data_IF_983291989671
#
_entry.id   IF_983291989671
#
_cell.length_a   1.000
_cell.length_b   1.000
_cell.length_c   1.000
_cell.angle_alpha   90.00
_cell.angle_beta   90.00
_cell.angle_gamma   90.00
#
_symmetry.space_group_name_H-M   'P 1'
#
loop_
_entity.id
_entity.type
_entity.pdbx_description
1 polymer ?
#
# COMPACT_ATOMS: atom_id res chain seq x y z
N UNK A 1 2.79 -20.50 -15.18
CA UNK A 1 4.27 -20.74 -13.88
C UNK A 1 5.19 -21.09 -14.32
N UNK A 2 6.07 -20.33 -13.56
CA UNK A 2 7.68 -21.45 -13.29
C UNK A 2 7.36 -21.93 -11.66
N UNK A 3 7.75 -23.24 -11.32
CA UNK A 3 7.71 -23.26 -9.59
C UNK A 3 9.42 -23.44 -9.63
N UNK A 4 10.26 -23.25 -9.25
CA UNK A 4 11.70 -23.67 -8.90
C UNK A 4 11.86 -24.08 -7.38
N UNK A 5 12.14 -25.21 -7.29
CA UNK A 5 12.50 -25.81 -5.97
C UNK A 5 14.16 -26.15 -5.78
N UNK A 6 14.54 -25.10 -4.75
CA UNK A 6 15.40 -24.74 -4.34
C UNK A 6 15.73 -25.91 -3.20
N UNK A 7 16.94 -26.47 -3.44
CA UNK A 7 17.43 -27.91 -2.46
C UNK A 7 19.07 -28.00 -2.54
N UNK A 8 19.72 -28.52 -1.63
CA UNK A 8 20.88 -29.10 -1.51
C UNK A 8 20.60 -30.29 -1.59
N UNK A 9 22.01 -31.13 -1.62
CA UNK A 9 22.47 -32.10 -2.14
C UNK A 9 21.66 -33.40 -1.34
N UNK A 10 20.97 -34.37 -1.78
CA UNK A 10 20.55 -35.23 -1.04
C UNK A 10 19.29 -34.85 0.12
N UNK A 11 18.43 -33.63 -0.33
CA UNK A 11 17.33 -33.46 0.59
C UNK A 11 16.33 -34.20 0.91
N UNK A 12 16.11 -34.62 1.89
CA UNK A 12 15.09 -36.30 2.30
C UNK A 12 13.50 -35.73 1.80
N UNK A 13 13.05 -33.80 2.04
CA UNK A 13 11.97 -33.27 1.81
C UNK A 13 11.71 -33.65 0.23
N UNK A 14 12.38 -33.31 -0.92
CA UNK A 14 12.53 -32.93 -2.23
C UNK A 14 11.01 -33.78 -2.38
N UNK A 15 11.28 -34.59 -2.52
CA UNK A 15 10.21 -36.07 -3.11
C UNK A 15 8.68 -35.28 -2.28
N UNK A 16 8.67 -34.94 -1.18
CA UNK A 16 7.22 -34.58 -0.73
C UNK A 16 7.01 -33.27 -0.87
N UNK A 17 8.03 -32.51 -1.48
CA UNK A 17 7.65 -31.14 -2.13
C UNK A 17 7.12 -31.13 -3.04
N UNK A 18 7.59 -32.04 -4.11
CA UNK A 18 7.28 -32.37 -5.65
C UNK A 18 5.76 -32.96 -5.61
N UNK A 19 5.46 -33.43 -4.54
CA UNK A 19 3.93 -34.61 -4.66
C UNK A 19 3.17 -33.22 -4.08
N UNK A 20 3.69 -32.83 -2.92
CA UNK A 20 2.87 -31.02 -2.72
C UNK A 20 2.35 -30.32 -3.74
N UNK A 21 3.34 -30.08 -4.41
CA UNK A 21 3.36 -29.20 -5.48
C UNK A 21 2.19 -29.52 -6.64
N UNK A 22 2.67 -30.59 -6.74
CA UNK A 22 1.56 -31.74 -7.57
C UNK A 22 0.24 -31.63 -7.75
N UNK A 23 -0.11 -32.02 -6.10
CA UNK A 23 -1.39 -31.67 -5.69
C UNK A 23 -2.14 -30.19 -5.49
N UNK A 24 -1.23 -29.34 -5.38
CA UNK A 24 -1.72 -28.36 -5.03
C UNK A 24 -1.71 -27.81 -6.99
N UNK A 25 -1.45 -28.09 -8.01
CA UNK A 25 -1.62 -27.41 -9.13
C UNK A 25 -2.81 -27.91 -10.00
N UNK A 26 -3.25 -29.20 -9.35
CA UNK A 26 -4.83 -30.02 -9.53
C UNK A 26 -5.06 -30.01 -11.36
N UNK A 27 -3.93 -30.73 -12.00
CA UNK A 27 -4.66 -30.34 -13.15
C UNK A 27 -3.49 -29.35 -14.42
N UNK A 28 -3.31 -28.16 -13.41
CA UNK A 28 -2.77 -27.10 -14.15
C UNK A 28 -1.43 -27.36 -14.60
N UNK A 29 -1.07 -26.81 -15.63
CA UNK A 29 0.31 -26.41 -16.34
C UNK A 29 1.22 -25.63 -15.65
N UNK A 30 2.28 -26.38 -15.20
CA UNK A 30 3.46 -25.50 -14.60
C UNK A 30 5.09 -26.16 -14.98
N UNK A 31 5.77 -25.52 -15.24
CA UNK A 31 7.26 -25.96 -15.73
C UNK A 31 7.54 -25.88 -13.88
N UNK A 32 8.30 -27.02 -13.48
CA UNK A 32 8.88 -27.54 -12.34
C UNK A 32 10.51 -27.51 -12.37
N UNK A 33 11.24 -26.86 -12.23
CA UNK A 33 12.89 -27.09 -11.99
C UNK A 33 13.28 -27.60 -10.52
N UNK A 34 14.16 -28.15 -10.75
CA UNK A 34 15.31 -28.10 -9.46
C UNK A 34 16.47 -27.61 -10.00
N UNK A 35 16.49 -27.02 -8.48
CA UNK A 35 17.84 -26.21 -8.47
C UNK A 35 18.80 -26.61 -7.12
N UNK A 36 19.95 -27.64 -7.56
CA UNK A 36 20.45 -28.01 -5.99
C UNK A 36 21.68 -26.84 -5.85
N UNK A 37 21.92 -26.38 -4.68
CA UNK A 37 22.66 -25.12 -4.26
C UNK A 37 23.54 -25.79 -3.03
N UNK A 38 24.76 -25.94 -3.09
CA UNK A 38 25.85 -26.60 -2.10
C UNK A 38 26.59 -25.68 -1.66
N UNK A 39 26.14 -24.41 -1.42
CA UNK A 39 26.98 -23.05 -1.11
C UNK A 39 26.33 -22.03 -0.87
N UNK A 40 26.50 -21.14 0.39
CA UNK A 40 25.96 -20.03 1.29
C UNK A 40 25.75 -19.18 0.19
N UNK A 41 27.19 -18.76 -0.53
CA UNK A 41 27.15 -17.62 -1.58
C UNK A 41 25.88 -17.93 -2.33
N UNK A 42 25.75 -19.17 -2.76
CA UNK A 42 24.60 -19.62 -3.97
C UNK A 42 23.33 -19.45 -3.24
N UNK A 43 23.06 -19.89 -1.78
CA UNK A 43 21.86 -19.91 -1.25
C UNK A 43 21.68 -18.32 -0.99
N UNK A 44 22.29 -17.04 -0.86
CA UNK A 44 22.28 -16.01 -0.81
C UNK A 44 21.74 -15.32 -2.43
N UNK A 45 22.35 -15.65 -3.41
CA UNK A 45 22.25 -14.96 -4.58
C UNK A 45 20.33 -15.82 -4.93
N UNK A 46 19.75 -16.66 -4.88
CA UNK A 46 18.75 -17.59 -4.70
C UNK A 46 17.71 -17.36 -3.64
N UNK A 47 18.28 -16.31 -2.65
CA UNK A 47 17.62 -15.85 -1.53
C UNK A 47 17.04 -17.17 -1.09
N UNK A 48 17.98 -18.08 -0.60
CA UNK A 48 17.26 -19.08 -0.13
C UNK A 48 17.78 -19.43 1.57
N UNK A 49 16.60 -19.46 2.45
CA UNK A 49 16.71 -19.57 3.11
C UNK A 49 16.73 -21.11 3.99
N UNK A 50 16.58 -21.59 3.43
CA UNK A 50 17.09 -23.72 3.77
C UNK A 50 16.43 -24.19 2.65
N UNK A 51 16.45 -25.68 2.77
CA UNK A 51 15.94 -26.41 1.73
C UNK A 51 14.97 -27.49 2.28
N UNK A 52 13.94 -27.64 1.56
CA UNK A 52 13.38 -27.20 0.45
C UNK A 52 13.44 -25.64 0.58
N UNK A 53 13.58 -24.79 -0.69
CA UNK A 53 12.48 -22.95 -0.54
C UNK A 53 11.81 -23.58 -2.03
N UNK A 54 10.43 -23.18 -2.07
CA UNK A 54 9.84 -22.73 -3.48
C UNK A 54 9.92 -21.75 -3.23
N UNK A 55 9.70 -21.68 -4.85
CA UNK A 55 10.02 -20.23 -5.50
C UNK A 55 8.74 -20.30 -6.20
N UNK A 56 7.84 -19.20 -6.75
CA UNK A 56 6.40 -19.27 -7.72
C UNK A 56 7.45 -18.24 -8.75
N UNK A 57 7.20 -18.16 -9.91
CA UNK A 57 7.52 -17.12 -11.02
C UNK A 57 9.02 -16.91 -10.19
N UNK A 58 10.06 -17.23 -9.28
CA UNK A 58 11.24 -16.80 -8.62
C UNK A 58 10.59 -15.68 -7.49
N UNK A 59 9.35 -16.00 -6.69
CA UNK A 59 9.53 -15.56 -5.51
C UNK A 59 9.26 -16.43 -4.62
N UNK A 60 9.74 -16.39 -3.40
CA UNK A 60 9.43 -17.22 -2.00
C UNK A 60 8.21 -16.95 -1.30
N UNK A 61 7.16 -17.24 -1.50
CA UNK A 61 5.56 -16.99 -0.80
C UNK A 61 5.88 -17.20 0.64
N UNK A 62 6.81 -18.34 1.36
CA UNK A 62 6.81 -18.55 2.48
C UNK A 62 8.12 -17.62 3.07
N UNK A 63 8.74 -16.95 2.46
CA UNK A 63 9.79 -16.32 3.55
C UNK A 63 9.66 -15.53 4.74
N UNK A 64 10.51 -15.97 5.15
CA UNK A 64 10.86 -15.31 6.96
C UNK A 64 11.50 -14.01 6.48
N UNK A 65 11.40 -12.73 7.05
CA UNK A 65 12.02 -11.36 7.19
C UNK A 65 13.51 -11.43 8.10
N UNK A 66 14.21 -11.37 7.47
CA UNK A 66 15.78 -11.42 7.91
C UNK A 66 15.91 -12.71 8.27
N UNK A 67 15.57 -13.51 7.37
CA UNK A 67 16.25 -14.74 7.46
C UNK A 67 17.56 -15.32 6.82
N UNK A 68 18.22 -15.20 7.65
CA UNK A 68 20.03 -15.45 6.69
C UNK A 68 19.78 -16.28 6.03
N UNK A 69 20.51 -16.20 4.65
CA UNK A 69 20.42 -17.04 3.48
C UNK A 69 21.11 -18.74 3.85
N UNK A 70 20.53 -19.70 4.01
CA UNK A 70 21.17 -21.14 4.18
C UNK A 70 20.68 -22.26 3.61
N UNK A 71 21.88 -23.22 3.66
CA UNK A 71 21.83 -24.61 2.83
C UNK A 71 21.25 -25.77 4.03
N UNK A 72 20.75 -24.93 4.99
CA UNK A 72 20.28 -25.99 6.30
C UNK A 72 18.96 -26.51 5.80
N UNK A 73 18.18 -27.63 6.39
CA UNK A 73 16.66 -27.71 6.50
C UNK A 73 16.05 -26.23 6.94
N UNK A 74 14.90 -26.30 6.08
CA UNK A 74 13.74 -25.05 6.48
C UNK A 74 12.52 -26.01 6.90
N UNK A 75 11.97 -24.85 7.72
CA UNK A 75 10.81 -25.38 8.37
C UNK A 75 9.77 -24.82 8.39
N UNK A 76 8.82 -25.92 7.59
CA UNK A 76 7.41 -24.56 7.66
C UNK A 76 6.69 -25.22 8.45
N UNK A 77 5.42 -23.99 8.96
CA UNK A 77 4.50 -24.23 10.14
C UNK A 77 3.10 -23.91 9.16
N UNK A 78 2.32 -24.82 9.78
CA UNK A 78 0.88 -24.86 9.06
C UNK A 78 -0.16 -24.10 10.11
N UNK A 79 -0.89 -23.85 9.77
CA UNK A 79 -2.01 -22.59 10.01
C UNK A 79 -2.12 -23.46 11.78
N UNK A 80 -1.94 -25.00 11.84
CA UNK A 80 -2.15 -25.77 13.18
C UNK A 80 -0.94 -25.66 14.24
N UNK A 81 -0.25 -24.69 13.28
CA UNK A 81 1.17 -24.66 14.66
C UNK A 81 2.26 -26.17 14.27
N UNK A 82 1.81 -26.91 13.85
CA UNK A 82 2.60 -27.74 13.18
C UNK A 82 3.82 -27.60 12.15
N UNK A 83 4.75 -28.56 12.84
CA UNK A 83 5.79 -27.70 12.05
C UNK A 83 6.57 -28.77 10.81
N UNK A 84 6.91 -29.09 9.99
CA UNK A 84 7.32 -29.94 8.58
C UNK A 84 8.27 -29.44 8.04
N UNK A 85 8.97 -30.16 7.26
CA UNK A 85 10.02 -30.19 6.42
C UNK A 85 9.78 -29.98 4.63
N UNK A 86 8.21 -29.90 4.88
CA UNK A 86 7.79 -29.35 2.87
C UNK A 86 6.33 -28.39 3.10
N UNK A 87 6.24 -27.09 3.15
CA UNK A 87 5.12 -26.40 2.80
C UNK A 87 3.40 -27.46 2.80
N UNK A 88 2.85 -27.01 3.10
CA UNK A 88 1.17 -27.38 2.73
C UNK A 88 0.78 -27.69 1.51
N UNK A 89 -0.48 -28.69 0.97
CA UNK A 89 -0.98 -28.45 -0.20
C UNK A 89 -1.92 -27.13 0.05
N UNK A 90 -2.54 -27.11 1.01
CA UNK A 90 -3.13 -25.83 1.09
C UNK A 90 -2.29 -24.58 0.71
N UNK A 91 -1.19 -23.95 1.48
CA UNK A 91 -0.59 -23.34 1.72
C UNK A 91 -0.05 -23.12 -0.08
N UNK A 92 0.76 -24.01 -0.37
CA UNK A 92 0.79 -24.27 -1.99
C UNK A 92 -0.43 -24.02 -3.20
N UNK A 93 -1.48 -24.24 -3.02
CA UNK A 93 -2.59 -23.99 -3.40
C UNK A 93 -2.68 -22.04 -3.01
N UNK A 94 -2.63 -21.66 -2.15
CA UNK A 94 -3.16 -20.31 -1.67
C UNK A 94 -2.08 -19.16 -3.05
N UNK A 95 -0.68 -19.52 -2.59
CA UNK A 95 0.44 -19.51 -3.26
C UNK A 95 0.68 -19.42 -4.62
N UNK A 96 -0.20 -20.35 -5.48
CA UNK A 96 -0.70 -20.60 -6.16
C UNK A 96 -1.47 -20.45 -7.53
N UNK A 97 -2.73 -19.87 -6.53
CA UNK A 97 -4.02 -19.43 -7.14
C UNK A 97 -3.62 -18.57 -7.99
N UNK A 98 -4.15 -17.67 -9.44
CA UNK A 98 -3.77 -16.49 -9.91
C UNK A 98 -4.42 -15.45 -8.82
N UNK A 99 -3.72 -14.64 -8.23
CA UNK A 99 -4.37 -13.01 -7.92
C UNK A 99 -4.58 -13.02 -9.28
N UNK A 100 -6.03 -12.27 -9.17
CA UNK A 100 -6.88 -11.89 -10.14
C UNK A 100 -5.65 -10.92 -11.30
N UNK A 101 -5.04 -11.15 -12.19
CA UNK A 101 -4.43 -10.98 -12.89
C UNK A 101 -3.47 -9.72 -12.84
N UNK A 102 -2.68 -9.72 -11.78
CA UNK A 102 -1.73 -8.37 -11.27
C UNK A 102 -0.47 -8.52 -12.54
N UNK A 103 -1.19 -8.06 -14.08
CA UNK A 103 -0.21 -8.20 -14.78
C UNK A 103 1.13 -7.25 -14.75
N UNK A 104 2.32 -8.14 -15.08
CA UNK A 104 3.38 -8.78 -15.30
C UNK A 104 4.04 -7.98 -16.20
N UNK A 105 4.12 -6.41 -16.53
CA UNK A 105 4.47 -5.80 -17.44
C UNK A 105 5.88 -5.86 -17.36
N UNK A 106 7.20 -6.52 -18.24
CA UNK A 106 8.14 -6.84 -18.41
C UNK A 106 9.13 -5.29 -18.50
N UNK A 107 9.00 -4.58 -17.61
CA UNK A 107 9.71 -3.62 -17.46
C UNK A 107 10.06 -2.76 -15.87
N UNK A 108 11.13 -2.37 -14.80
CA UNK A 108 10.93 -1.96 -13.89
C UNK A 108 9.84 -1.14 -13.00
N UNK A 109 8.76 -1.96 -12.74
CA UNK A 109 7.91 -1.02 -12.47
C UNK A 109 7.33 -1.40 -11.03
N UNK A 110 8.08 -2.04 -10.02
CA UNK A 110 8.08 -2.42 -8.31
C UNK A 110 7.89 -1.16 -7.37
N UNK A 111 8.71 -0.05 -8.16
CA UNK A 111 8.86 1.66 -7.30
C UNK A 111 7.51 2.51 -7.48
N UNK A 112 6.52 2.19 -8.95
CA UNK A 112 5.39 2.56 -9.24
C UNK A 112 4.43 2.69 -8.21
N UNK A 113 3.83 1.06 -7.81
CA UNK A 113 2.91 0.73 -6.98
C UNK A 113 2.72 0.94 -5.34
N UNK A 114 3.63 2.33 -5.25
CA UNK A 114 3.60 2.68 -3.78
C UNK A 114 3.50 4.17 -3.83
N UNK A 115 3.24 4.90 -4.62
CA UNK A 115 3.48 6.22 -4.81
C UNK A 115 2.30 7.27 -3.93
N UNK A 116 1.60 6.70 -2.81
CA UNK A 116 1.28 6.79 -1.87
C UNK A 116 1.09 6.25 -0.20
N UNK A 117 1.87 5.23 -0.19
CA UNK A 117 2.38 4.88 0.63
C UNK A 117 3.81 4.83 1.25
N UNK A 118 4.52 4.16 2.08
CA UNK A 118 5.61 4.42 3.17
C UNK A 118 6.36 3.23 2.63
N UNK A 119 6.55 3.02 1.71
CA UNK A 119 7.95 2.22 0.90
C UNK A 119 7.10 0.58 1.37
N UNK A 120 5.79 0.15 0.88
CA UNK A 120 5.12 -0.77 1.17
C UNK A 120 4.57 -1.18 3.01
N UNK A 121 5.03 -0.08 3.67
CA UNK A 121 4.78 -0.05 5.30
C UNK A 121 3.22 0.89 5.32
N UNK A 122 2.40 0.81 4.47
CA UNK A 122 1.24 1.32 4.89
C UNK A 122 0.76 2.53 5.51
N UNK A 123 -0.16 3.06 5.51
CA UNK A 123 -0.39 4.11 6.26
C UNK A 123 -0.97 4.00 7.78
N UNK A 124 -1.28 3.46 8.29
CA UNK A 124 -1.89 2.63 9.73
C UNK A 124 -1.01 2.37 10.42
N UNK A 125 -0.67 3.20 11.54
CA UNK A 125 0.30 3.48 12.50
C UNK A 125 0.18 2.32 13.05
N UNK A 126 1.59 1.85 14.01
CA UNK A 126 1.54 0.55 14.63
C UNK A 126 0.66 0.90 16.06
N UNK A 127 -0.45 -0.39 16.86
CA UNK A 127 -1.10 -0.24 17.66
C UNK A 127 0.11 0.39 19.28
N UNK A 128 1.39 0.03 19.42
CA UNK A 128 1.78 0.61 20.60
C UNK A 128 2.05 1.82 20.55
N UNK A 129 2.43 2.04 22.17
CA UNK A 129 2.77 3.40 22.59
C UNK A 129 1.95 4.36 22.11
N UNK A 130 0.74 4.08 21.43
CA UNK A 130 -0.30 5.10 21.46
C UNK A 130 -0.33 5.98 19.61
N UNK A 131 0.36 5.22 18.96
CA UNK A 131 0.82 6.27 18.05
C UNK A 131 -0.93 5.30 17.00
N UNK A 132 -1.49 4.27 16.76
CA UNK A 132 -2.42 4.20 16.42
C UNK A 132 -3.69 4.98 16.95
N UNK A 133 -3.65 4.70 18.20
CA UNK A 133 -4.89 5.97 19.01
C UNK A 133 -4.77 7.41 18.49
N UNK A 134 -4.02 7.92 18.36
CA UNK A 134 -3.91 9.22 17.95
C UNK A 134 -4.15 9.65 17.16
N UNK A 135 -3.45 8.66 15.92
CA UNK A 135 -3.23 9.28 14.24
C UNK A 135 -5.08 9.09 14.53
N UNK A 136 -6.27 7.95 15.02
CA UNK A 136 -7.27 7.58 14.42
C UNK A 136 -8.22 8.49 15.21
N UNK A 137 -7.41 9.24 16.42
CA UNK A 137 -8.33 10.32 16.49
C UNK A 137 -8.02 11.58 15.62
N UNK A 138 -6.94 11.83 15.23
CA UNK A 138 -6.62 12.66 14.33
C UNK A 138 -7.80 12.80 13.25
N UNK A 139 -8.35 11.75 12.47
CA UNK A 139 -8.19 11.32 11.03
C UNK A 139 -10.06 11.13 11.46
N UNK A 140 -10.59 10.79 12.66
CA UNK A 140 -12.30 11.03 12.94
C UNK A 140 -12.50 12.06 13.97
N UNK A 141 -11.49 13.08 13.77
CA UNK A 141 -11.65 14.68 14.35
C UNK A 141 -12.27 15.51 12.63
N UNK A 142 -10.91 15.48 12.29
CA UNK A 142 -11.35 16.02 10.16
C UNK A 142 -12.21 15.35 10.33
N UNK A 143 -12.50 14.19 9.92
CA UNK A 143 -13.85 13.33 9.30
C UNK A 143 -15.26 14.39 10.03
N UNK A 144 -15.48 14.54 11.05
CA UNK A 144 -16.58 15.43 12.42
C UNK A 144 -16.30 16.97 12.15
N UNK A 145 -15.10 17.27 12.06
CA UNK A 145 -15.55 18.97 12.00
C UNK A 145 -14.66 19.63 11.00
N UNK A 146 -14.23 18.84 10.09
CA UNK A 146 -13.28 19.80 8.87
C UNK A 146 -11.96 20.09 9.40
N UNK A 147 -11.22 20.29 10.20
CA UNK A 147 -10.52 21.02 11.24
C UNK A 147 -9.68 20.21 11.82
N UNK A 148 -7.93 20.66 12.12
CA UNK A 148 -7.23 20.17 13.26
C UNK A 148 -7.33 19.60 14.32
N UNK A 149 -7.51 18.78 15.32
CA UNK A 149 -7.50 18.68 16.74
C UNK A 149 -7.05 19.46 17.49
N UNK A 150 -7.69 20.15 18.12
CA UNK A 150 -6.72 21.01 19.39
C UNK A 150 -6.01 19.94 20.37
N UNK A 151 -4.80 20.33 20.89
CA UNK A 151 -3.51 19.81 21.56
C UNK A 151 -3.96 19.13 23.04
N UNK A 152 -5.42 19.74 23.27
CA UNK A 152 -6.02 19.28 24.65
C UNK A 152 -6.94 17.89 24.16
N UNK A 153 -7.49 17.61 23.05
CA UNK A 153 -8.04 16.60 22.83
C UNK A 153 -7.13 15.61 22.21
N UNK A 154 -5.53 15.96 21.76
CA UNK A 154 -4.60 15.19 21.71
C UNK A 154 -3.73 14.44 22.60
N UNK A 155 -3.68 15.04 24.08
CA UNK A 155 -3.17 15.35 25.45
C UNK A 155 -4.18 13.84 25.87
N UNK A 156 -5.22 14.29 25.60
CA UNK A 156 -6.22 13.22 26.85
C UNK A 156 -5.86 11.77 26.15
N UNK A 157 -5.97 11.70 24.67
CA UNK A 157 -5.65 10.25 23.85
C UNK A 157 -3.95 9.69 24.34
N UNK A 158 -3.34 10.55 23.80
CA UNK A 158 -1.98 10.43 24.04
C UNK A 158 -1.59 9.71 25.28
N UNK A 159 -2.27 10.76 26.84
CA UNK A 159 -2.10 10.27 28.20
C UNK A 159 -2.49 8.55 28.38
N UNK A 160 -3.31 7.88 27.68
CA UNK A 160 -4.23 6.80 27.87
C UNK A 160 -2.66 5.62 27.34
N UNK A 161 -1.97 6.20 26.57
CA UNK A 161 -0.28 5.37 26.54
C UNK A 161 0.40 6.17 27.02
N UNK A 162 0.66 6.66 28.50
CA UNK A 162 1.12 7.57 29.42
C UNK A 162 2.38 7.95 28.65
N UNK A 163 2.09 9.21 26.70
CA UNK A 163 2.98 9.74 26.75
C UNK A 163 1.92 10.96 26.21
N UNK A 164 3.18 12.40 26.32
CA UNK A 164 2.14 13.58 25.84
C UNK A 164 2.01 13.27 24.29
N UNK A 165 0.77 14.50 23.86
CA UNK A 165 1.01 14.24 22.40
C UNK A 165 1.78 15.07 20.83
N UNK A 166 2.36 15.72 21.90
CA UNK A 166 4.23 15.96 21.38
C UNK A 166 4.63 14.83 21.01
N UNK A 167 5.01 14.10 21.83
CA UNK A 167 5.78 13.02 21.56
C UNK A 167 5.67 12.08 20.87
N UNK A 168 3.99 11.65 20.31
CA UNK A 168 3.44 10.65 19.95
C UNK A 168 3.53 11.14 18.59
N UNK A 169 2.83 12.94 18.02
CA UNK A 169 3.07 13.39 17.16
C UNK A 169 4.43 13.44 16.28
N UNK A 170 5.35 13.41 17.19
CA UNK A 170 6.91 13.63 16.62
C UNK A 170 7.03 12.64 16.18
N UNK A 171 7.01 11.45 16.94
CA UNK A 171 6.80 9.66 15.88
C UNK A 171 6.25 9.78 14.89
N UNK A 172 4.84 10.35 14.62
CA UNK A 172 4.14 10.30 13.69
C UNK A 172 4.17 10.84 12.22
N UNK A 173 5.42 11.97 12.49
CA UNK A 173 5.93 12.95 11.45
C UNK A 173 7.28 12.28 10.99
N UNK A 174 7.78 11.97 11.86
CA UNK A 174 9.17 11.17 11.38
C UNK A 174 8.83 9.72 10.83
N UNK A 175 7.74 8.96 11.42
CA UNK A 175 7.23 8.22 10.74
C UNK A 175 6.43 8.15 9.54
N UNK A 176 5.86 9.34 8.80
CA UNK A 176 5.51 10.00 7.75
C UNK A 176 3.68 9.14 7.79
N UNK A 177 3.22 9.14 9.00
CA UNK A 177 1.67 8.97 8.99
C UNK A 177 0.98 10.05 9.15
N UNK A 178 1.35 11.43 9.27
CA UNK A 178 1.31 12.84 9.42
C UNK A 178 2.48 13.80 8.80
N UNK A 179 1.92 15.24 9.26
CA UNK A 179 2.98 16.28 8.53
C UNK A 179 2.87 16.90 9.47
N UNK A 180 4.02 17.53 10.36
CA UNK A 180 4.04 18.69 11.29
C UNK A 180 4.60 19.54 10.45
N UNK A 181 3.85 21.04 10.62
CA UNK A 181 4.90 22.50 10.41
C UNK A 181 5.84 22.79 11.15
N UNK A 182 6.87 23.74 11.48
CA UNK A 182 7.84 24.24 11.96
C UNK A 182 7.00 24.65 13.44
N UNK A 183 6.43 24.80 14.04
CA UNK A 183 5.51 24.86 15.32
C UNK A 183 4.89 23.52 15.72
N UNK A 184 5.27 22.66 14.97
CA UNK A 184 4.85 21.30 15.57
C UNK A 184 3.41 21.30 15.36
N UNK A 185 2.65 21.82 14.84
CA UNK A 185 1.41 21.60 14.34
C UNK A 185 1.10 20.97 13.27
N UNK A 186 0.07 19.79 13.04
CA UNK A 186 -0.38 19.33 12.00
C UNK A 186 -0.37 20.10 10.72
N UNK A 187 0.09 20.12 9.63
CA UNK A 187 0.21 20.26 8.48
C UNK A 187 -1.07 19.41 7.52
N UNK A 188 -0.54 17.89 7.64
CA UNK A 188 -1.21 16.84 6.76
C UNK A 188 -1.48 15.77 7.78
N UNK A 189 -2.91 15.30 8.15
CA UNK A 189 -3.13 14.16 8.57
C UNK A 189 -3.46 12.75 7.36
N UNK A 190 -2.85 12.09 6.49
CA UNK A 190 -3.57 11.25 5.40
C UNK A 190 -4.42 10.80 5.59
N UNK A 191 -5.62 10.63 4.78
CA UNK A 191 -5.58 11.74 3.28
C UNK A 191 -5.98 13.38 3.65
N UNK A 192 -5.88 13.78 4.72
CA UNK A 192 -6.17 14.89 5.02
C UNK A 192 -5.21 15.84 5.16
N UNK A 193 -5.68 17.36 4.48
CA UNK A 193 -4.58 18.78 4.56
C UNK A 193 -5.53 19.33 5.29
N UNK A 194 -4.06 19.94 6.72
CA UNK A 194 -4.75 21.03 7.26
C UNK A 194 -5.28 22.19 6.35
N UNK A 195 -4.45 22.64 5.29
CA UNK A 195 -4.45 23.58 4.35
C UNK A 195 -5.29 23.67 3.40
N UNK A 196 -6.52 24.28 2.60
CA UNK A 196 -7.16 24.35 1.97
C UNK A 196 -6.20 24.11 0.42
N UNK A 197 -6.98 22.95 -0.11
CA UNK A 197 -6.35 22.60 -1.52
C UNK A 197 -7.09 22.57 -2.63
N UNK A 198 -6.56 22.14 -3.84
CA UNK A 198 -7.88 21.30 -4.94
C UNK A 198 -9.01 20.66 -4.46
N UNK A 199 -8.45 19.81 -4.09
CA UNK A 199 -8.63 18.66 -3.71
C UNK A 199 -9.79 18.60 -2.34
N UNK A 200 -10.94 19.00 -3.06
CA UNK A 200 -12.19 19.24 -1.63
C UNK A 200 -12.74 18.17 -1.72
N UNK A 201 -13.53 17.45 -0.38
CA UNK A 201 -14.56 16.85 -0.05
C UNK A 201 -15.24 16.79 0.66
N UNK A 202 -16.45 16.63 0.35
CA UNK A 202 -18.06 17.22 0.76
C UNK A 202 -18.53 15.29 1.46
N UNK A 203 -18.38 15.38 2.65
CA UNK A 203 -18.96 13.95 3.52
C UNK A 203 -20.45 14.33 3.26
N UNK A 204 -20.86 12.94 3.31
CA UNK A 204 -22.57 13.03 3.55
C UNK A 204 -23.02 13.56 5.23
N UNK A 205 -22.61 14.10 6.08
CA UNK A 205 -23.14 14.74 7.29
C UNK A 205 -22.69 16.37 6.74
N UNK A 206 -22.28 16.47 6.04
CA UNK A 206 -22.17 18.38 5.39
C UNK A 206 -21.04 19.00 5.26
N UNK A 207 -20.11 18.33 6.18
CA UNK A 207 -18.48 18.62 6.59
C UNK A 207 -17.85 18.12 5.17
N UNK A 208 -16.88 19.70 5.22
CA UNK A 208 -16.42 19.68 4.16
C UNK A 208 -14.43 19.56 4.57
N UNK A 209 -13.82 18.67 4.03
CA UNK A 209 -12.71 18.41 4.20
C UNK A 209 -12.10 18.79 2.89
N UNK A 210 -10.50 19.22 2.99
CA UNK A 210 -9.47 19.16 1.72
C UNK A 210 -8.50 18.19 2.12
N UNK A 211 -8.13 17.40 1.16
CA UNK A 211 -7.35 16.20 0.68
C UNK A 211 -5.95 16.53 0.25
N UNK A 212 -5.04 15.72 0.36
CA UNK A 212 -4.01 16.16 0.08
C UNK A 212 -3.52 16.01 -1.32
N UNK A 213 -4.21 14.90 -1.76
CA UNK A 213 -4.03 14.72 -3.52
C UNK A 213 -5.24 13.60 -4.44
N UNK A 214 -5.39 13.83 -5.61
CA UNK A 214 -6.03 12.72 -6.06
C UNK A 214 -7.02 11.57 -5.36
N UNK A 215 -5.38 10.57 -4.67
CA UNK A 215 -5.95 9.40 -4.27
C UNK A 215 -6.08 9.23 -3.00
N UNK A 216 -5.59 10.46 -2.41
CA UNK A 216 -6.12 10.15 -0.94
C UNK A 216 -7.45 11.26 -0.59
N UNK A 217 -8.22 11.65 -1.86
CA UNK A 217 -9.94 12.21 -1.31
C UNK A 217 -10.65 10.88 -2.31
N UNK A 218 -9.67 10.48 -3.20
CA UNK A 218 -10.71 8.72 -3.58
C UNK A 218 -10.80 7.89 -2.26
N UNK A 219 -9.48 7.93 -1.30
CA UNK A 219 -9.69 6.98 -0.15
C UNK A 219 -10.80 7.34 0.82
N UNK A 220 -10.55 8.61 1.20
CA UNK A 220 -11.73 9.10 2.13
C UNK A 220 -12.94 8.26 2.41
N UNK A 221 -13.46 7.84 0.96
CA UNK A 221 -14.54 6.94 1.32
C UNK A 221 -14.60 6.23 1.50
N UNK A 222 -13.93 5.32 1.40
CA UNK A 222 -13.31 3.58 1.68
C UNK A 222 -12.59 3.74 3.36
N UNK A 223 -12.21 4.48 3.62
CA UNK A 223 -11.46 4.96 5.14
C UNK A 223 -12.87 5.27 6.14
N UNK A 224 -14.09 6.24 5.55
CA UNK A 224 -15.24 6.12 6.24
C UNK A 224 -16.11 5.63 6.31
N UNK A 225 -16.42 4.95 5.37
CA UNK A 225 -17.58 3.62 4.79
C UNK A 225 -18.57 4.49 4.53
N UNK A 226 -18.25 5.54 3.91
CA UNK A 226 -19.67 6.67 3.19
C UNK A 226 -19.25 7.54 2.34
N UNK A 227 -20.93 7.44 2.17
CA UNK A 227 -21.08 8.53 0.35
C UNK A 227 -20.26 10.03 0.89
N UNK A 228 -19.24 10.07 -0.54
CA UNK A 228 -19.27 11.46 -0.43
C UNK A 228 -19.35 12.01 -1.71
N UNK A 229 -18.69 13.53 -1.95
CA UNK A 229 -18.66 13.98 -3.03
C UNK A 229 -16.87 14.42 -2.90
N UNK A 230 -15.97 14.49 -4.00
CA UNK A 230 -14.92 14.94 -4.31
C UNK A 230 -15.21 15.81 -5.40
N UNK A 231 -14.46 17.35 -5.46
CA UNK A 231 -14.29 18.26 -6.22
C UNK A 231 -12.67 18.94 -6.28
N UNK A 232 -12.46 18.85 -7.50
CA UNK A 232 -11.08 19.31 -7.87
C UNK A 232 -11.08 20.19 -9.30
N UNK A 233 -10.05 20.64 -9.89
CA UNK A 233 -9.75 21.03 -10.94
C UNK A 233 -8.70 20.57 -11.70
N UNK A 234 -8.60 20.35 -12.98
CA UNK A 234 -7.36 19.51 -13.62
C UNK A 234 -6.40 20.80 -13.72
N UNK A 235 -5.04 20.40 -13.55
CA UNK A 235 -3.88 21.19 -13.18
C UNK A 235 -3.64 21.81 -14.67
N UNK A 236 -3.70 21.82 -15.59
CA UNK A 236 -3.79 22.18 -16.86
C UNK A 236 -4.39 23.47 -17.42
N UNK A 237 -6.05 22.92 -17.60
CA UNK A 237 -6.89 23.88 -18.22
C UNK A 237 -7.85 24.22 -17.00
N UNK A 238 -7.95 24.20 -16.01
CA UNK A 238 -8.68 24.43 -14.85
C UNK A 238 -10.22 23.60 -15.00
N UNK A 239 -10.21 22.66 -16.19
CA UNK A 239 -11.78 22.22 -16.05
C UNK A 239 -12.19 21.70 -14.52
N UNK A 240 -13.66 21.42 -13.99
CA UNK A 240 -14.11 20.85 -12.98
C UNK A 240 -14.00 19.25 -13.14
N UNK A 241 -13.37 18.66 -12.08
CA UNK A 241 -13.60 17.21 -11.92
C UNK A 241 -13.96 16.90 -11.34
N UNK A 242 -15.33 16.39 -10.61
CA UNK A 242 -16.42 15.92 -9.64
C UNK A 242 -16.26 14.28 -9.76
N UNK A 243 -15.88 13.38 -8.36
CA UNK A 243 -16.43 12.52 -8.12
C UNK A 243 -17.42 11.94 -7.20
N UNK A 244 -18.26 11.36 -7.40
CA UNK A 244 -19.07 11.03 -6.22
C UNK A 244 -19.45 10.13 -6.08
N UNK A 245 -19.44 9.44 -5.15
CA UNK A 245 -19.77 8.28 -4.60
C UNK A 245 -21.06 7.78 -4.01
N UNK A 246 -21.50 6.50 -4.40
CA UNK A 246 -22.88 6.17 -4.14
C UNK A 246 -22.95 5.04 -3.57
N UNK A 247 -23.18 4.35 -2.60
CA UNK A 247 -23.04 2.96 -2.41
C UNK A 247 -22.22 2.32 -2.86
N UNK A 248 -20.96 3.53 -2.44
CA UNK A 248 -19.36 2.72 -2.56
C UNK A 248 -19.38 2.79 -4.10
N UNK A 249 -20.06 2.58 -5.05
CA UNK A 249 -19.56 3.03 -6.52
C UNK A 249 -19.38 4.37 -6.63
N UNK A 250 -18.52 4.66 -7.52
CA UNK A 250 -17.53 6.04 -7.80
C UNK A 250 -18.13 6.72 -9.20
N UNK A 251 -18.31 7.64 -9.43
CA UNK A 251 -19.44 8.22 -10.92
C UNK A 251 -18.71 9.83 -11.12
N UNK A 252 -17.73 9.63 -12.06
CA UNK A 252 -16.37 10.64 -12.45
C UNK A 252 -17.64 11.56 -13.14
N UNK A 253 -17.77 12.78 -13.29
CA UNK A 253 -17.22 14.52 -14.33
C UNK A 253 -16.34 14.89 -14.63
N UNK A 254 -16.08 15.19 -15.49
CA UNK A 254 -15.99 14.45 -16.57
C UNK A 254 -16.15 13.10 -16.86
N UNK A 255 -16.71 12.43 -17.66
CA UNK A 255 -16.73 10.56 -17.89
C UNK A 255 -15.23 10.51 -18.39
N UNK A 256 -14.63 11.16 -19.23
CA UNK A 256 -12.92 10.19 -19.62
C UNK A 256 -12.40 10.88 -18.58
N UNK A 257 -12.66 11.36 -17.36
CA UNK A 257 -11.44 12.20 -16.39
C UNK A 257 -10.64 10.95 -15.58
N UNK A 258 -9.31 11.08 -15.69
CA UNK A 258 -8.17 10.20 -15.34
C UNK A 258 -7.35 10.81 -13.98
N UNK A 259 -6.70 9.79 -13.35
CA UNK A 259 -5.65 10.32 -12.67
C UNK A 259 -3.98 10.43 -13.34
N UNK A 260 -3.33 10.98 -12.94
CA UNK A 260 -1.68 10.80 -12.99
C UNK A 260 -1.27 10.03 -11.35
N UNK A 261 -0.60 8.87 -11.68
CA UNK A 261 0.06 9.16 -10.02
C UNK A 261 1.31 8.43 -10.31
N UNK A 262 1.90 9.41 -9.97
CA UNK A 262 3.55 9.33 -9.53
C UNK A 262 4.55 10.30 -8.63
N UNK A 263 5.78 10.43 -8.41
CA UNK A 263 6.35 10.62 -7.79
C UNK A 263 7.84 11.70 -8.26
N UNK A 264 7.78 12.51 -7.84
CA UNK A 264 9.30 13.41 -7.95
C UNK A 264 10.67 12.42 -7.50
N UNK A 265 11.98 12.35 -7.84
CA UNK A 265 12.44 12.04 -7.81
C UNK A 265 13.35 13.03 -6.45
N UNK A 266 13.73 12.17 -5.40
CA UNK A 266 13.95 12.49 -3.90
C UNK A 266 13.42 12.01 -2.79
N UNK A 267 14.30 12.13 -1.27
CA UNK A 267 13.90 11.63 -0.35
C UNK A 267 13.06 12.54 0.71
N UNK A 268 11.83 12.28 1.56
CA UNK A 268 10.96 12.86 2.34
C UNK A 268 9.96 12.55 2.28
N UNK A 269 8.62 12.84 3.28
CA UNK A 269 7.48 12.99 3.39
C UNK A 269 6.59 12.67 2.06
N UNK A 270 5.35 12.13 2.10
CA UNK A 270 4.46 11.86 0.96
C UNK A 270 3.92 13.44 0.26
N UNK A 271 3.82 13.79 1.43
CA UNK A 271 3.25 15.30 1.18
C UNK A 271 4.43 16.13 0.10
N UNK A 272 5.64 15.80 0.63
CA UNK A 272 6.95 16.85 -0.27
C UNK A 272 7.04 16.18 -1.64
N UNK A 273 7.16 14.57 -1.59
CA UNK A 273 7.17 13.84 -2.87
C UNK A 273 6.65 13.43 -4.25
N UNK A 274 5.42 13.25 -3.23
CA UNK A 274 4.06 12.95 -4.06
C UNK A 274 2.85 13.22 -4.13
N UNK A 275 2.23 14.26 -3.29
CA UNK A 275 0.88 14.51 -3.50
C UNK A 275 0.80 15.88 -4.58
N UNK A 276 1.94 16.44 -4.69
CA UNK A 276 2.10 17.53 -5.82
C UNK A 276 1.63 17.05 -6.78
N UNK A 277 2.06 15.70 -7.53
CA UNK A 277 2.01 14.91 -8.81
C UNK A 277 0.50 14.55 -8.95
N UNK A 278 0.42 13.62 -8.05
CA UNK A 278 -1.33 12.85 -7.69
C UNK A 278 -2.15 13.67 -7.83
N UNK A 279 -2.44 14.21 -9.19
CA UNK A 279 -3.63 15.04 -10.08
C UNK A 279 -4.92 14.17 -10.61
N UNK A 280 -6.10 14.89 -10.70
CA UNK A 280 -7.01 14.54 -11.24
C UNK A 280 -6.87 15.15 -12.73
N UNK A 281 -7.39 14.59 -13.73
CA UNK A 281 -7.39 15.07 -15.07
C UNK A 281 -8.63 15.28 -15.75
N UNK A 282 -9.06 16.25 -16.33
CA UNK A 282 -10.07 16.29 -16.99
C UNK A 282 -10.47 15.40 -18.12
N UNK A 283 -9.77 15.05 -18.63
CA UNK A 283 -8.82 13.94 -20.13
C UNK A 283 -7.87 13.41 -20.22
N UNK A 284 -7.62 12.23 -20.87
CA UNK A 284 -6.23 11.64 -20.81
C UNK A 284 -5.18 12.80 -21.62
N UNK A 285 -5.84 13.36 -22.52
CA UNK A 285 -4.60 14.01 -23.60
C UNK A 285 -4.12 15.49 -22.83
N UNK A 286 -5.21 16.03 -21.37
CA UNK A 286 -4.70 16.72 -20.50
C UNK A 286 -3.58 15.75 -19.42
N UNK A 287 -3.79 15.58 -19.20
CA UNK A 287 -2.48 14.03 -18.46
C UNK A 287 -1.60 13.99 -19.15
N UNK A 288 -1.50 13.81 -20.69
CA UNK A 288 -0.08 13.28 -21.10
C UNK A 288 0.70 14.64 -21.67
N UNK A 289 -0.19 16.02 -21.76
CA UNK A 289 -0.01 17.17 -22.18
C UNK A 289 0.77 18.00 -20.23
N UNK A 290 0.66 17.55 -19.05
CA UNK A 290 0.76 17.89 -18.02
C UNK A 290 2.61 17.27 -17.68
N UNK A 291 2.40 15.26 -18.00
CA UNK A 291 3.21 14.81 -17.89
C UNK A 291 4.44 14.86 -18.71
N UNK A 292 4.13 15.65 -19.94
CA UNK A 292 5.46 16.59 -20.89
C UNK A 292 5.94 17.47 -20.81
N UNK A 293 5.22 18.31 -19.93
CA UNK A 293 5.87 19.38 -19.24
C UNK A 293 6.56 19.17 -17.95
N UNK A 294 6.30 18.25 -17.26
CA UNK A 294 7.09 17.70 -16.43
C UNK A 294 7.69 16.47 -16.01
N UNK A 295 8.58 16.16 -16.94
CA UNK A 295 9.57 15.23 -17.24
C UNK A 295 10.07 14.58 -16.09
N UNK A 296 10.45 15.48 -14.84
CA UNK A 296 10.83 15.44 -13.61
C UNK A 296 10.16 14.27 -12.71
N UNK A 297 8.82 14.59 -13.02
CA UNK A 297 7.93 13.27 -12.21
C UNK A 297 7.53 12.23 -13.03
N UNK A 298 7.96 10.72 -12.66
CA UNK A 298 7.88 9.55 -12.74
C UNK A 298 6.72 9.39 -12.65
N UNK A 299 5.75 8.93 -13.54
CA UNK A 299 4.56 7.93 -13.10
C UNK A 299 3.82 7.90 -14.08
N UNK A 300 2.35 7.25 -14.32
CA UNK A 300 1.71 6.98 -15.17
C UNK A 300 0.24 7.07 -15.42
N UNK A 301 -0.62 7.51 -16.00
CA UNK A 301 -1.96 8.13 -15.89
C UNK A 301 -2.50 6.73 -15.81
N UNK A 302 -3.65 6.16 -14.77
CA UNK A 302 -4.29 5.08 -14.59
C UNK A 302 -5.84 5.99 -14.65
N UNK A 303 -6.18 4.67 -14.82
CA UNK A 303 -7.57 4.39 -14.76
C UNK A 303 -8.65 4.83 -13.73
N UNK A 304 -9.75 5.23 -13.63
CA UNK A 304 -10.94 5.48 -12.56
C UNK A 304 -10.82 4.45 -11.89
N UNK A 305 -11.19 3.91 -12.30
CA UNK A 305 -11.16 2.52 -11.38
C UNK A 305 -9.42 1.30 -10.85
N UNK A 306 -8.71 1.99 -11.55
CA UNK A 306 -7.59 1.56 -10.79
C UNK A 306 -7.24 2.63 -9.85
N UNK A 307 -7.26 4.01 -9.82
CA UNK A 307 -6.91 4.56 -9.00
C UNK A 307 -8.19 4.78 -7.65
N UNK A 308 -9.27 4.41 -7.96
CA UNK A 308 -10.21 4.52 -6.49
C UNK A 308 -9.97 2.91 -6.07
N UNK A 309 -9.25 2.19 -6.55
CA UNK A 309 -8.85 1.22 -5.74
C UNK A 309 -7.21 1.68 -5.10
N UNK A 310 -6.78 1.96 -5.64
CA UNK A 310 -5.27 2.52 -5.10
C UNK A 310 -5.58 3.35 -3.78
N UNK A 311 -6.49 3.95 -3.31
CA UNK A 311 -7.34 5.20 -2.68
C UNK A 311 -7.75 4.15 -1.54
N UNK A 312 -8.43 3.07 -1.97
CA UNK A 312 -9.42 2.37 -1.04
C UNK A 312 -8.43 1.49 -0.43
N UNK A 313 -7.47 0.50 -1.26
CA UNK A 313 -6.20 -0.34 -0.63
C UNK A 313 -5.56 0.61 0.73
N UNK A 314 -5.46 1.75 -0.05
CA UNK A 314 -4.40 2.99 1.24
C UNK A 314 -4.93 3.42 1.76
N UNK A 315 -6.23 3.53 2.42
CA UNK A 315 -6.90 4.53 3.20
C UNK A 315 -7.78 3.60 3.71
N UNK A 316 -8.62 2.87 3.59
CA UNK A 316 -9.67 2.02 3.97
C UNK A 316 -9.54 0.75 5.18
N UNK A 317 -8.61 0.48 5.36
CA UNK A 317 -7.93 -0.01 6.88
C UNK A 317 -7.78 1.04 8.07
N UNK A 318 -7.64 2.15 7.60
CA UNK A 318 -6.98 3.23 8.94
C UNK A 318 -7.85 3.26 9.84
N UNK A 319 -9.02 3.65 9.86
CA UNK A 319 -10.19 3.48 11.19
C UNK A 319 -10.91 2.09 11.73
N UNK A 320 -10.71 0.97 10.92
CA UNK A 320 -10.98 -0.05 11.32
C UNK A 320 -10.63 -0.36 12.54
N UNK A 321 -11.46 -1.22 13.73
CA UNK A 321 -10.84 -1.80 15.09
C UNK A 321 -10.72 -3.04 14.32
N UNK A 322 -9.14 -2.76 15.02
CA UNK A 322 -8.25 -4.09 14.76
C UNK A 322 -6.79 -4.07 15.12
#
# INVERSE_FOLDING_TARGET
MRITILTVPECPNVPVVRERITQALDGRAAVIDLVEVSEEGEAARWGMTGSPTVLLDGIDPFRILDAPPSVSCRLYRDTDGRTDGAPSVQALREASMPQAAEGQDCCEATDLLDPTGRAGRGRRAPAERGLRLVQQAVLRHFATTGRVPEAALLEAVAAQAGRSAGEVLAELDHEDFLTLDASGRIKAAYPFSAAETRHQVRLANGVSVSSMCAIDALGISAMLGQDLTVSSTDPVDAQPVTVSFTGGAATWEPAEAVVFVGRREGEGPAAAVCCDALNFFASQGSAEQWQSTHPEVRGEIVSQARATRIGQQTFGPLLQNG
#
